data_IF_764723648211
#
_entry.id   IF_764723648211
#
_cell.length_a   1.000
_cell.length_b   1.000
_cell.length_c   1.000
_cell.angle_alpha   90.00
_cell.angle_beta   90.00
_cell.angle_gamma   90.00
#
_symmetry.space_group_name_H-M   'P 1'
#
loop_
_entity.id
_entity.type
_entity.pdbx_description
1 polymer ?
#
# COMPACT_ATOMS: atom_id res chain seq x y z
N UNK A 1 -8.01 -7.58 12.01
CA UNK A 1 -6.94 -8.57 10.95
C UNK A 1 -5.94 -8.31 11.48
N UNK A 2 -5.13 -7.19 10.76
CA UNK A 2 -3.80 -7.23 11.06
C UNK A 2 -2.89 -7.35 12.47
N UNK A 3 -3.73 -7.00 13.61
CA UNK A 3 -3.61 -7.11 14.73
C UNK A 3 -3.65 -8.96 15.47
N UNK A 4 -4.58 -9.36 14.25
CA UNK A 4 -4.82 -10.79 14.51
C UNK A 4 -4.02 -11.65 13.73
N UNK A 5 -2.57 -11.39 13.25
CA UNK A 5 -1.75 -11.72 12.01
C UNK A 5 -2.03 -12.75 10.91
N UNK A 6 -3.49 -11.47 10.76
CA UNK A 6 -3.69 -11.55 9.18
C UNK A 6 -3.30 -10.92 8.12
N UNK A 7 -2.99 -11.59 7.21
CA UNK A 7 -2.84 -10.85 5.79
C UNK A 7 -3.47 -10.08 4.86
N UNK A 8 -3.32 -8.93 4.88
CA UNK A 8 -4.18 -7.79 4.43
C UNK A 8 -3.87 -6.89 3.46
N UNK A 9 -4.17 -6.89 2.21
CA UNK A 9 -3.46 -6.54 0.76
C UNK A 9 -4.58 -4.94 1.15
N UNK A 10 -4.33 -3.47 0.37
CA UNK A 10 -5.41 -2.51 -0.41
C UNK A 10 -5.23 -3.08 -2.02
N UNK A 11 -6.43 -2.79 -2.61
CA UNK A 11 -7.57 -3.08 -3.90
C UNK A 11 -7.92 -1.84 -4.39
N UNK A 12 -7.82 -1.56 -5.44
CA UNK A 12 -8.43 -0.50 -6.20
C UNK A 12 -10.11 -0.34 -5.85
N UNK A 13 -10.18 -2.02 -5.80
CA UNK A 13 -11.58 -2.43 -6.33
C UNK A 13 -11.83 -2.05 -8.01
N UNK A 14 -12.75 -1.56 -8.43
CA UNK A 14 -13.26 -1.94 -9.63
C UNK A 14 -13.82 -0.33 -10.26
N UNK A 15 -13.62 0.30 -11.55
CA UNK A 15 -13.87 1.33 -11.67
C UNK A 15 -15.55 2.40 -11.52
N UNK A 16 -16.47 1.11 -11.12
CA UNK A 16 -17.88 1.87 -11.29
C UNK A 16 -17.63 2.29 -9.53
N UNK A 17 -16.74 1.43 -8.73
CA UNK A 17 -16.71 1.53 -7.20
C UNK A 17 -15.53 3.07 -6.78
N UNK A 18 -14.69 3.06 -7.54
CA UNK A 18 -13.48 3.86 -7.69
C UNK A 18 -13.14 4.57 -9.22
N UNK A 19 -12.82 5.77 -9.24
CA UNK A 19 -12.92 6.20 -10.58
C UNK A 19 -11.48 6.52 -10.54
N UNK A 20 -10.95 6.11 -9.82
CA UNK A 20 -8.94 6.36 -10.06
C UNK A 20 -8.63 4.90 -9.73
N UNK A 21 -7.83 4.54 -10.61
CA UNK A 21 -6.93 3.57 -10.21
C UNK A 21 -5.24 3.31 -9.92
N UNK A 22 -5.19 4.56 -8.74
CA UNK A 22 -4.07 5.01 -7.98
C UNK A 22 -4.01 4.73 -6.82
N UNK A 23 -2.73 3.94 -6.93
CA UNK A 23 -2.68 2.99 -5.11
C UNK A 23 -2.14 4.03 -4.36
N UNK A 24 -1.30 5.33 -5.09
CA UNK A 24 -0.89 6.17 -4.33
C UNK A 24 -2.23 6.97 -3.48
N UNK A 25 -3.14 6.76 -4.22
CA UNK A 25 -4.33 8.00 -3.41
C UNK A 25 -4.79 6.56 -2.34
N UNK A 26 -5.10 5.50 -2.84
CA UNK A 26 -5.70 4.14 -2.26
C UNK A 26 -4.58 4.26 -0.87
N UNK A 27 -3.69 4.44 -0.76
CA UNK A 27 -2.59 4.17 0.81
C UNK A 27 -2.86 5.33 1.43
N UNK A 28 -2.47 6.53 0.69
CA UNK A 28 -3.08 7.66 1.19
C UNK A 28 -4.75 7.58 2.19
N UNK A 29 -5.76 6.85 1.51
CA UNK A 29 -6.94 6.83 2.25
C UNK A 29 -7.05 5.91 3.30
N UNK A 30 -6.26 4.61 3.23
CA UNK A 30 -6.06 3.80 4.11
C UNK A 30 -5.61 3.85 5.43
N UNK A 31 -4.19 4.62 4.71
CA UNK A 31 -3.99 5.39 6.39
C UNK A 31 -4.55 6.41 7.03
N UNK A 32 -5.45 7.68 6.26
CA UNK A 32 -6.06 8.53 7.01
C UNK A 32 -7.62 7.82 7.68
N UNK A 33 -7.81 7.34 6.88
CA UNK A 33 -9.57 6.58 7.45
C UNK A 33 -9.33 5.62 8.94
N UNK A 34 -8.12 4.84 8.92
CA UNK A 34 -8.08 4.18 9.99
C UNK A 34 -7.49 5.04 11.57
N UNK A 35 -7.05 6.00 10.78
CA UNK A 35 -6.31 6.93 12.17
C UNK A 35 -7.59 7.82 12.35
N UNK A 36 -8.20 8.20 11.85
CA UNK A 36 -9.69 8.81 11.71
C UNK A 36 -10.38 8.03 12.62
N UNK A 37 -10.81 7.12 12.58
CA UNK A 37 -11.78 6.05 13.32
C UNK A 37 -11.39 5.91 14.32
N UNK A 38 -10.10 5.61 14.40
CA UNK A 38 -9.64 5.08 15.81
C UNK A 38 -8.80 6.23 16.68
N UNK A 39 -9.41 7.28 16.22
CA UNK A 39 -8.71 8.71 16.83
C UNK A 39 -7.04 8.15 17.38
N UNK A 40 -6.19 7.50 16.02
CA UNK A 40 -5.14 7.25 16.87
C UNK A 40 -4.23 7.47 15.91
N UNK A 41 -3.45 8.35 15.26
CA UNK A 41 -2.12 8.61 14.25
C UNK A 41 -1.05 7.45 14.16
N UNK A 42 -1.61 6.71 15.25
CA UNK A 42 -0.32 4.92 15.68
C UNK A 42 -0.61 3.41 14.88
N UNK A 43 -2.51 3.91 14.66
CA UNK A 43 -3.07 2.75 14.29
C UNK A 43 -2.37 1.97 12.63
N UNK A 44 -1.74 2.69 11.89
CA UNK A 44 -1.48 2.03 10.46
C UNK A 44 -0.55 2.69 10.37
N UNK A 45 0.95 2.86 10.36
CA UNK A 45 2.43 3.42 10.46
C UNK A 45 2.36 3.28 8.45
N UNK A 46 3.42 4.42 7.90
CA UNK A 46 3.54 4.15 6.39
C UNK A 46 4.19 3.32 6.29
N UNK A 47 4.77 2.29 6.67
CA UNK A 47 5.66 1.61 6.29
C UNK A 47 4.65 0.00 6.54
N UNK A 48 3.49 -0.32 6.93
CA UNK A 48 2.77 -0.96 7.07
C UNK A 48 1.96 -0.92 6.35
N UNK A 49 1.74 0.30 5.64
CA UNK A 49 0.62 0.41 4.45
C UNK A 49 1.54 0.03 2.90
N UNK A 50 2.83 0.80 3.26
CA UNK A 50 3.89 -0.08 1.66
C UNK A 50 3.89 -1.43 2.42
N UNK A 51 3.63 -2.03 3.29
CA UNK A 51 3.85 -3.70 2.91
C UNK A 51 2.45 -4.18 2.64
N UNK A 52 1.02 -3.44 2.78
CA UNK A 52 0.23 -4.12 2.18
C UNK A 52 -0.43 -3.70 0.35
N UNK A 53 0.83 -3.32 -0.22
CA UNK A 53 0.46 -2.85 -1.33
C UNK A 53 1.45 -3.40 -2.18
N UNK A 54 3.05 -3.89 -1.40
CA UNK A 54 3.44 -4.79 -1.73
C UNK A 54 3.43 -6.33 -1.16
N UNK A 55 4.25 -6.81 -0.45
CA UNK A 55 4.81 -8.12 0.17
C UNK A 55 3.73 -8.76 0.47
N UNK A 56 2.67 -8.36 1.50
CA UNK A 56 1.25 -8.45 1.77
C UNK A 56 0.64 -8.65 0.45
N UNK A 57 0.64 -7.88 -0.43
CA UNK A 57 -0.44 -7.87 -1.45
C UNK A 57 -0.13 -9.46 -2.29
N UNK A 58 1.53 -9.65 -2.09
CA UNK A 58 1.83 -11.39 -2.74
C UNK A 58 1.64 -12.13 -2.33
N UNK A 59 1.42 -11.84 -1.30
CA UNK A 59 0.87 -13.05 0.20
C UNK A 59 -0.30 -13.14 -0.05
N UNK A 60 -1.12 -12.08 -0.31
CA UNK A 60 -2.86 -12.34 -0.77
C UNK A 60 -2.91 -13.17 -2.21
N UNK A 61 -1.93 -13.16 -2.59
CA UNK A 61 -1.82 -13.80 -4.21
C UNK A 61 -1.40 -14.94 -4.36
N UNK A 62 -0.72 -15.47 -2.97
CA UNK A 62 0.03 -16.53 -2.87
C UNK A 62 1.15 -16.37 -4.21
N UNK A 63 1.59 -15.38 -4.28
CA UNK A 63 2.92 -15.27 -5.04
C UNK A 63 4.03 -14.56 -4.34
N UNK A 64 4.28 -14.68 -2.80
CA UNK A 64 5.16 -13.85 -2.38
C UNK A 64 6.77 -14.39 -2.22
N UNK A 65 6.47 -15.90 -3.23
CA UNK A 65 8.04 -16.00 -3.23
C UNK A 65 8.62 -16.02 -5.15
N UNK A 66 7.76 -15.03 -5.49
CA UNK A 66 8.03 -14.59 -7.10
C UNK A 66 7.93 -12.71 -6.65
N UNK A 67 7.02 -12.30 -6.27
CA UNK A 67 7.46 -11.15 -6.31
C UNK A 67 6.49 -10.03 -4.79
N UNK A 68 6.85 -8.84 -5.09
CA UNK A 68 6.78 -8.00 -3.94
C UNK A 68 7.55 -7.76 -2.65
N UNK A 69 8.67 -8.36 -2.88
CA UNK A 69 10.01 -7.95 -2.31
C UNK A 69 11.25 -7.55 -3.10
N UNK A 70 12.22 -6.87 -2.67
CA UNK A 70 13.44 -7.08 -3.36
C UNK A 70 14.82 -8.20 -2.73
N UNK A 71 14.40 -8.99 -3.24
CA UNK A 71 15.26 -10.62 -2.98
C UNK A 71 15.52 -11.15 -3.84
N UNK A 72 17.17 -11.32 -3.74
CA UNK A 72 17.54 -12.50 -4.77
C UNK A 72 16.50 -13.93 -4.96
N UNK A 73 16.52 -13.89 -6.28
CA UNK A 73 15.75 -15.04 -7.11
C UNK A 73 14.34 -14.92 -7.65
N UNK A 74 13.93 -13.51 -6.95
CA UNK A 74 12.70 -13.18 -7.13
C UNK A 74 12.45 -12.06 -8.57
N UNK A 75 11.24 -12.15 -9.11
CA UNK A 75 11.26 -11.49 -10.66
C UNK A 75 11.80 -9.88 -10.23
N UNK A 76 11.65 -9.24 -11.45
CA UNK A 76 12.48 -7.44 -11.45
C UNK A 76 10.98 -6.81 -11.62
N UNK A 77 9.80 -6.90 -10.63
CA UNK A 77 9.12 -5.91 -10.17
C UNK A 77 8.98 -4.68 -9.70
N UNK A 78 9.63 -3.76 -10.57
CA UNK A 78 10.40 -2.35 -9.84
C UNK A 78 9.43 -1.41 -10.33
N UNK A 79 9.55 -0.25 -9.26
CA UNK A 79 8.65 1.39 -9.43
C UNK A 79 9.99 2.10 -9.07
N UNK A 80 10.57 3.06 -9.94
CA UNK A 80 11.24 4.28 -9.05
C UNK A 80 10.21 5.36 -9.26
N UNK A 81 10.36 6.25 -7.84
CA UNK A 81 9.95 7.03 -7.08
C UNK A 81 10.32 8.28 -7.23
N UNK A 82 10.52 9.32 -8.00
CA UNK A 82 10.84 10.72 -8.02
C UNK A 82 10.31 11.41 -6.46
N UNK A 83 11.35 12.01 -5.71
CA UNK A 83 10.56 12.63 -4.72
C UNK A 83 10.62 13.74 -4.87
N UNK A 84 11.08 14.43 -5.63
CA UNK A 84 11.06 15.81 -6.78
C UNK A 84 10.19 16.40 -7.26
N UNK A 85 8.98 15.56 -7.51
CA UNK A 85 7.94 15.74 -8.79
C UNK A 85 7.24 16.53 -8.09
N UNK A 86 6.69 17.94 -8.83
CA UNK A 86 5.70 18.70 -8.06
C UNK A 86 4.85 18.41 -7.22
N UNK A 87 3.99 16.75 -7.74
CA UNK A 87 2.89 15.98 -7.16
C UNK A 87 3.12 15.30 -6.08
N UNK A 88 4.61 15.64 -5.44
CA UNK A 88 4.93 14.92 -4.07
C UNK A 88 4.90 16.44 -2.88
N UNK A 89 5.09 17.58 -3.69
CA UNK A 89 5.62 18.87 -2.67
C UNK A 89 4.06 20.07 -2.46
N UNK A 90 2.99 20.01 -3.26
CA UNK A 90 1.61 20.45 -2.64
C UNK A 90 1.48 20.35 -1.21
N UNK A 91 2.61 20.61 -0.86
CA UNK A 91 1.96 21.40 1.11
C UNK A 91 3.17 22.53 0.96
N UNK A 92 2.94 23.49 0.50
CA UNK A 92 2.88 24.78 0.69
C UNK A 92 2.42 25.76 -0.27
#
# INVERSE_FOLDING_TARGET
>A
MIAKGITVSIGTDGAPSNNRMDMFDEMYLVSLIHKGRNLNPKTLPAEKVLEMVTIDGARCLLWNDEIGSMEPGKKADLIIVNPKSPRQFASS
#
